data_IF_481778090764
#
_entry.id   IF_481778090764
#
_cell.length_a   1.000
_cell.length_b   1.000
_cell.length_c   1.000
_cell.angle_alpha   90.00
_cell.angle_beta   90.00
_cell.angle_gamma   90.00
#
_symmetry.space_group_name_H-M   'P 1'
#
loop_
_entity.id
_entity.type
_entity.pdbx_description
1 polymer ?
#
# COMPACT_ATOMS: atom_id res chain seq x y z
N UNK A 1 -2.50 -15.06 -18.43
CA UNK A 1 -2.08 -15.00 -17.28
C UNK A 1 -1.87 -13.47 -16.87
N UNK A 2 -2.65 -12.94 -15.60
CA UNK A 2 -2.47 -11.68 -15.07
C UNK A 2 -1.14 -11.41 -14.79
N UNK A 3 -1.29 -9.62 -14.42
CA UNK A 3 0.11 -9.53 -13.70
C UNK A 3 -0.40 -9.47 -11.93
N UNK A 4 0.44 -10.18 -11.03
CA UNK A 4 0.18 -10.55 -10.02
C UNK A 4 0.21 -9.19 -8.95
N UNK A 5 -0.90 -8.41 -8.67
CA UNK A 5 -0.99 -7.24 -7.87
C UNK A 5 -2.28 -7.72 -6.45
N UNK A 6 -1.96 -6.79 -5.49
CA UNK A 6 -2.04 -6.95 -4.27
C UNK A 6 -3.40 -5.72 -3.77
N UNK A 7 -4.38 -5.95 -3.36
CA UNK A 7 -4.65 -4.46 -2.70
C UNK A 7 -3.85 -4.33 -1.11
N UNK A 8 -3.61 -2.97 -1.00
CA UNK A 8 -3.03 -2.39 0.33
C UNK A 8 -3.90 -1.34 0.41
N UNK A 9 -4.20 -1.88 1.73
CA UNK A 9 -5.21 -0.72 3.05
C UNK A 9 -3.69 -0.48 3.51
N UNK A 10 -3.97 1.45 3.68
CA UNK A 10 -2.77 2.22 4.10
C UNK A 10 -3.58 3.32 5.27
N UNK A 11 -3.18 3.08 6.61
CA UNK A 11 -3.93 3.89 7.84
C UNK A 11 -2.96 4.20 8.67
N UNK A 12 -3.51 5.09 9.29
CA UNK A 12 -2.73 6.11 10.09
C UNK A 12 -2.25 5.32 11.54
N UNK A 13 -1.57 6.10 12.43
CA UNK A 13 -0.83 5.17 13.33
C UNK A 13 -2.04 5.78 14.72
N UNK A 14 -3.01 6.48 14.61
CA UNK A 14 -3.64 7.19 15.43
C UNK A 14 -5.05 6.73 14.30
N UNK A 15 -6.11 5.27 14.94
CA UNK A 15 -7.29 5.25 14.62
C UNK A 15 -7.93 6.64 14.39
N UNK A 16 -8.22 7.07 13.00
CA UNK A 16 -9.08 7.64 12.41
C UNK A 16 -10.08 7.28 11.15
N UNK A 17 -10.82 7.45 11.02
CA UNK A 17 -11.90 6.82 10.09
C UNK A 17 -11.50 7.48 8.78
N UNK A 18 -10.37 7.03 8.87
CA UNK A 18 -9.34 7.50 7.41
C UNK A 18 -8.83 6.38 7.34
N UNK A 19 -8.39 5.93 5.86
CA UNK A 19 -7.39 4.89 5.00
C UNK A 19 -7.51 5.34 3.96
N UNK A 20 -6.48 4.72 3.31
CA UNK A 20 -6.35 4.62 1.53
C UNK A 20 -6.17 3.47 1.02
N UNK A 21 -6.93 3.05 0.09
CA UNK A 21 -6.34 1.73 -0.51
C UNK A 21 -5.66 2.38 -1.93
N UNK A 22 -4.61 1.24 -1.88
CA UNK A 22 -4.20 1.09 -3.77
C UNK A 22 -3.49 -0.21 -3.64
N UNK A 23 -3.02 -0.22 -5.23
CA UNK A 23 -2.59 -1.56 -5.70
C UNK A 23 -0.68 -1.78 -6.10
N UNK A 24 -0.76 -2.48 -4.71
CA UNK A 24 0.99 -3.19 -5.43
C UNK A 24 1.03 -4.13 -6.62
N UNK A 25 1.37 -3.55 -7.36
CA UNK A 25 1.63 -4.76 -8.72
C UNK A 25 3.21 -4.79 -8.71
N UNK A 26 3.53 -6.16 -8.92
CA UNK A 26 4.80 -6.91 -9.18
C UNK A 26 5.52 -6.48 -10.47
N UNK A 27 6.58 -6.09 -10.56
CA UNK A 27 6.94 -6.11 -11.69
C UNK A 27 8.21 -7.42 -11.83
N UNK A 28 8.34 -8.41 -12.24
CA UNK A 28 9.27 -9.26 -12.38
C UNK A 28 10.12 -9.16 -13.17
N UNK A 29 10.48 -7.72 -14.01
CA UNK A 29 11.45 -7.45 -14.00
C UNK A 29 12.82 -6.56 -13.27
N UNK A 30 11.85 -5.63 -12.54
CA UNK A 30 12.11 -4.81 -11.58
C UNK A 30 12.81 -5.79 -10.19
N UNK A 31 12.14 -7.15 -10.05
CA UNK A 31 12.30 -8.02 -8.83
C UNK A 31 11.55 -7.25 -7.54
N UNK A 32 10.30 -6.50 -7.78
CA UNK A 32 9.96 -5.77 -6.73
C UNK A 32 8.04 -5.35 -7.00
N UNK A 33 7.33 -5.05 -5.85
CA UNK A 33 6.46 -4.62 -6.06
C UNK A 33 6.68 -2.97 -6.16
N UNK A 34 5.10 -2.47 -7.25
CA UNK A 34 5.12 -1.14 -7.31
C UNK A 34 4.23 -0.63 -6.73
N UNK A 35 4.36 0.96 -6.83
CA UNK A 35 3.06 1.60 -6.02
C UNK A 35 2.77 1.91 -7.11
N UNK A 36 0.95 1.31 -7.34
CA UNK A 36 -0.34 2.19 -8.19
C UNK A 36 -1.20 2.51 -7.80
N UNK A 37 -1.68 3.57 -7.83
CA UNK A 37 -3.11 4.27 -7.05
C UNK A 37 -3.95 4.51 -8.31
N UNK A 38 -5.39 4.08 -8.28
CA UNK A 38 -5.99 3.90 -9.08
C UNK A 38 -6.99 5.06 -8.54
N UNK A 39 -6.98 5.56 -7.80
CA UNK A 39 -7.38 6.32 -7.42
C UNK A 39 -7.23 7.91 -7.65
N UNK A 40 -5.98 8.05 -7.53
CA UNK A 40 -5.37 8.77 -7.97
C UNK A 40 -4.51 9.01 -9.04
N UNK A 41 -4.92 7.62 -9.75
CA UNK A 41 -4.27 7.65 -11.40
C UNK A 41 -2.55 8.30 -11.44
N UNK A 42 -2.13 7.72 -10.52
CA UNK A 42 -0.77 7.58 -9.48
C UNK A 42 0.03 6.58 -9.69
N UNK A 43 1.64 6.58 -10.11
CA UNK A 43 2.45 5.81 -9.66
C UNK A 43 3.19 6.93 -8.60
N UNK A 44 4.81 6.05 -8.53
CA UNK A 44 5.19 7.05 -7.64
C UNK A 44 7.28 6.59 -7.77
N UNK A 45 7.81 7.59 -8.35
CA UNK A 45 9.02 7.33 -8.36
C UNK A 45 10.41 8.31 -7.53
N UNK A 46 11.51 7.94 -7.90
CA UNK A 46 12.45 8.72 -7.16
C UNK A 46 12.97 9.81 -8.07
N UNK A 47 13.78 10.54 -7.97
CA UNK A 47 14.24 12.33 -8.41
C UNK A 47 15.10 11.78 -9.80
N UNK A 48 15.19 10.38 -10.04
CA UNK A 48 16.04 9.47 -11.37
C UNK A 48 14.63 8.75 -12.24
N UNK A 49 13.37 9.03 -11.85
CA UNK A 49 12.57 8.47 -12.80
C UNK A 49 11.93 6.82 -12.18
N UNK A 50 13.34 6.61 -10.78
CA UNK A 50 12.53 5.25 -11.00
C UNK A 50 11.60 4.40 -10.08
N UNK A 51 10.74 3.71 -10.52
CA UNK A 51 9.53 3.35 -10.37
C UNK A 51 10.07 3.10 -8.54
N UNK A 52 9.08 3.65 -7.92
CA UNK A 52 8.91 3.15 -6.14
C UNK A 52 8.45 1.62 -5.86
N UNK A 53 8.09 1.32 -4.99
CA UNK A 53 7.65 0.35 -4.12
C UNK A 53 6.83 1.29 -2.86
N UNK A 54 5.69 0.51 -1.92
CA UNK A 54 5.29 1.64 -0.88
C UNK A 54 5.85 1.45 0.08
N UNK A 55 6.96 0.29 0.18
CA UNK A 55 7.89 0.34 1.23
C UNK A 55 9.42 1.25 1.07
N UNK A 56 9.40 1.55 -0.28
CA UNK A 56 10.44 2.54 -0.72
C UNK A 56 9.74 3.47 -0.09
N UNK A 57 8.96 4.23 -0.39
CA UNK A 57 7.95 5.46 -0.81
C UNK A 57 8.20 5.69 0.65
N UNK A 58 7.80 4.69 1.93
CA UNK A 58 7.09 4.79 3.03
C UNK A 58 8.99 4.79 3.48
N UNK A 59 9.88 4.44 3.58
CA UNK A 59 11.75 4.90 3.86
C UNK A 59 12.20 5.68 3.31
N UNK A 60 11.66 6.54 2.43
CA UNK A 60 12.20 7.80 1.47
C UNK A 60 11.16 9.17 2.60
N UNK A 61 10.27 9.16 2.71
CA UNK A 61 9.53 10.01 3.40
C UNK A 61 9.99 10.23 4.99
N UNK A 62 9.88 8.94 5.10
CA UNK A 62 10.32 9.18 7.08
C UNK A 62 12.09 9.44 6.97
N UNK A 63 12.62 9.58 6.00
CA UNK A 63 14.25 10.10 6.24
C UNK A 63 14.50 11.27 5.55
N UNK A 64 13.59 11.77 5.12
CA UNK A 64 13.30 13.25 4.35
C UNK A 64 13.65 12.88 2.47
N UNK A 65 13.90 11.65 2.57
CA UNK A 65 14.32 11.51 0.35
C UNK A 65 13.46 11.39 -0.19
N UNK A 66 13.18 12.95 -1.45
CA UNK A 66 12.04 13.03 -2.46
C UNK A 66 12.01 11.84 -2.90
N UNK A 67 10.80 12.14 -2.54
CA UNK A 67 9.53 10.84 -3.68
C UNK A 67 8.85 11.87 -4.60
N UNK A 68 8.35 11.62 -6.15
CA UNK A 68 7.50 12.14 -6.80
C UNK A 68 6.50 11.50 -7.13
N UNK A 69 4.76 12.21 -7.40
CA UNK A 69 4.13 11.33 -8.10
C UNK A 69 4.05 11.89 -9.48
N UNK A 70 3.35 11.11 -10.51
CA UNK A 70 3.60 11.40 -11.82
C UNK A 70 2.60 12.67 -12.61
N UNK A 71 2.68 12.96 -13.42
CA UNK A 71 2.47 14.63 -14.07
C UNK A 71 1.15 14.31 -14.05
N UNK A 72 0.69 13.69 -14.20
CA UNK A 72 -1.03 13.04 -15.18
C UNK A 72 -1.81 12.81 -13.76
N UNK A 73 -0.83 12.84 -12.54
CA UNK A 73 -1.92 12.06 -11.12
C UNK A 73 -2.92 13.39 -11.13
N UNK A 74 -4.16 12.48 -10.47
CA UNK A 74 -5.53 13.40 -10.45
C UNK A 74 -6.21 12.40 -9.40
N UNK A 75 -7.43 13.03 -8.52
CA UNK A 75 -8.41 12.14 -7.71
C UNK A 75 -9.68 12.04 -8.66
N UNK A 76 -9.88 10.90 -8.79
CA UNK A 76 -11.21 10.12 -9.51
C UNK A 76 -11.62 10.89 -10.83
N UNK A 77 -10.34 11.37 -11.65
CA UNK A 77 -10.73 12.33 -12.73
C UNK A 77 -10.86 13.44 -12.68
N UNK A 78 -11.41 14.02 -11.44
CA UNK A 78 -11.86 15.63 -11.48
C UNK A 78 -11.04 16.36 -10.47
N UNK A 79 -10.25 16.09 -9.90
CA UNK A 79 -9.26 17.07 -9.67
C UNK A 79 -7.36 16.97 -9.59
N UNK A 80 -7.24 17.67 -10.28
CA UNK A 80 -5.59 17.11 -9.94
C UNK A 80 -4.83 16.82 -9.01
N UNK A 81 -3.92 16.21 -8.92
CA UNK A 81 -3.45 15.87 -7.49
C UNK A 81 -1.62 16.88 -7.42
N UNK A 82 -1.35 17.01 -6.25
CA UNK A 82 0.03 17.42 -6.64
C UNK A 82 0.98 16.48 -5.81
N UNK A 83 1.73 16.31 -6.11
CA UNK A 83 2.68 15.64 -5.27
C UNK A 83 2.90 16.14 -3.74
N UNK A 84 2.75 17.14 -3.84
CA UNK A 84 2.89 17.88 -2.09
C UNK A 84 1.61 17.19 -1.18
N UNK A 85 0.41 17.31 -2.04
CA UNK A 85 -0.93 17.19 -0.97
C UNK A 85 -0.83 15.76 -1.41
N UNK A 86 -0.88 14.76 -2.21
CA UNK A 86 -0.79 13.15 -2.16
C UNK A 86 0.22 12.80 -1.69
N UNK A 87 1.45 12.93 -1.83
CA UNK A 87 2.41 12.15 -0.74
C UNK A 87 3.15 12.31 -0.06
N UNK A 88 3.26 13.80 0.91
CA UNK A 88 3.76 13.93 1.80
C UNK A 88 2.86 14.90 2.82
N UNK A 89 1.38 15.67 2.16
CA UNK A 89 0.72 15.36 3.18
C UNK A 89 -0.47 14.98 3.88
N UNK A 90 -0.61 13.39 2.59
CA UNK A 90 -1.70 12.99 2.71
C UNK A 90 -1.60 11.18 3.13
N UNK A 91 -0.75 11.01 2.70
CA UNK A 91 0.04 9.67 1.98
C UNK A 91 1.12 9.21 3.25
N UNK A 92 1.68 9.97 3.36
CA UNK A 92 2.61 10.27 4.90
C UNK A 92 1.88 9.74 5.76
N UNK A 93 1.18 10.38 6.25
CA UNK A 93 0.24 9.62 7.41
C UNK A 93 -0.38 8.49 7.70
N UNK A 94 -1.04 8.05 6.16
CA UNK A 94 -1.46 6.87 5.91
C UNK A 94 -0.60 5.31 5.95
N UNK A 95 0.29 5.72 6.41
CA UNK A 95 1.79 4.71 5.37
C UNK A 95 2.36 4.13 6.95
N UNK A 96 1.91 4.22 8.04
CA UNK A 96 2.16 3.57 9.42
C UNK A 96 1.59 1.93 9.75
N UNK A 97 0.38 1.78 9.25
CA UNK A 97 -0.28 0.76 8.83
C UNK A 97 -0.24 0.21 7.59
N UNK A 98 -0.28 -0.76 7.07
CA UNK A 98 -0.67 -1.42 5.89
C UNK A 98 -1.07 -2.87 6.32
N UNK A 99 -2.49 -2.99 5.43
CA UNK A 99 -2.92 -4.28 5.69
C UNK A 99 -3.39 -4.93 4.12
N UNK A 100 -3.16 -5.83 3.83
CA UNK A 100 -3.46 -6.63 2.74
C UNK A 100 -4.49 -8.13 2.97
N UNK A 101 -4.91 -8.28 2.10
CA UNK A 101 -5.61 -9.88 1.89
C UNK A 101 -4.46 -10.91 1.97
N UNK A 102 -5.14 -11.62 2.41
CA UNK A 102 -3.48 -13.12 2.00
C UNK A 102 -4.65 -13.69 0.62
N UNK A 103 -5.59 -13.75 0.51
CA UNK A 103 -5.89 -14.51 -0.53
C UNK A 103 -7.17 -13.90 -1.33
N UNK A 104 -7.30 -14.25 -2.50
CA UNK A 104 -8.45 -13.82 -3.63
C UNK A 104 -9.12 -14.98 -4.01
N UNK A 105 -10.40 -14.67 -4.14
CA UNK A 105 -11.66 -15.56 -4.92
C UNK A 105 -12.03 -15.29 -5.61
N UNK A 106 -12.41 -16.06 -6.94
CA UNK A 106 -13.99 -15.64 -8.02
C UNK A 106 -15.00 -16.41 -6.96
N UNK A 107 -15.52 -15.44 -6.88
CA UNK A 107 -17.70 -15.50 -6.58
C UNK A 107 -17.19 -15.99 -4.89
N UNK A 108 -16.81 -15.54 -4.56
CA UNK A 108 -16.67 -15.42 -2.73
C UNK A 108 -18.11 -15.40 -1.67
N UNK A 109 -18.93 -15.03 -2.35
CA UNK A 109 -20.20 -14.61 -1.76
C UNK A 109 -20.87 -15.65 -0.84
N UNK A 110 -20.60 -16.88 -1.05
CA UNK A 110 -20.89 -17.98 0.06
C UNK A 110 -20.04 -18.25 1.44
N UNK A 111 -18.61 -17.98 0.63
CA UNK A 111 -17.67 -18.05 1.83
C UNK A 111 -16.67 -16.62 2.29
N UNK A 112 -17.11 -15.91 1.89
CA UNK A 112 -16.67 -14.56 2.56
C UNK A 112 -16.08 -14.42 3.49
N UNK A 113 -16.84 -14.69 4.33
CA UNK A 113 -16.75 -15.03 6.51
C UNK A 113 -15.56 -15.59 6.09
N UNK A 114 -15.07 -17.23 5.63
CA UNK A 114 -14.30 -18.19 6.24
C UNK A 114 -13.45 -17.81 5.40
N UNK A 115 -12.73 -17.07 4.04
CA UNK A 115 -12.35 -17.15 3.21
C UNK A 115 -11.39 -15.78 3.03
N UNK A 116 -11.63 -14.58 3.86
CA UNK A 116 -10.63 -13.38 3.60
C UNK A 116 -9.92 -13.59 5.00
N UNK A 117 -8.53 -13.49 5.12
CA UNK A 117 -7.58 -13.35 5.77
C UNK A 117 -7.28 -12.51 5.71
N UNK A 118 -6.15 -11.44 6.59
CA UNK A 118 -5.63 -10.19 6.19
C UNK A 118 -4.40 -10.05 6.92
N UNK A 119 -3.44 -9.86 6.19
CA UNK A 119 -1.75 -10.12 6.67
C UNK A 119 -1.45 -8.56 6.49
N UNK A 120 -1.21 -7.97 8.45
CA UNK A 120 -1.15 -6.35 9.10
C UNK A 120 -0.18 -6.36 9.13
N UNK A 121 0.73 -5.38 8.75
CA UNK A 121 2.03 -4.83 8.62
C UNK A 121 2.11 -3.98 9.64
N UNK A 122 2.83 -3.59 10.63
CA UNK A 122 2.84 -2.68 11.73
C UNK A 122 4.45 -2.41 12.11
N UNK A 123 4.77 -1.41 12.36
CA UNK A 123 5.95 -0.90 12.65
C UNK A 123 6.47 -1.55 13.57
N UNK A 124 7.95 -2.36 14.10
CA UNK A 124 8.46 -2.61 15.19
C UNK A 124 8.39 -2.11 16.38
N UNK A 125 7.87 -2.83 17.73
CA UNK A 125 8.03 -1.95 18.84
C UNK A 125 6.38 -1.44 18.88
N UNK A 126 5.80 -1.36 18.07
CA UNK A 126 4.42 -1.04 17.92
C UNK A 126 2.78 -2.40 17.97
N UNK A 127 2.54 -2.41 19.43
CA UNK A 127 1.90 -3.46 19.59
C UNK A 127 0.19 -2.66 19.43
N UNK A 128 -0.52 -3.06 18.10
CA UNK A 128 -1.48 -2.81 17.52
C UNK A 128 -2.57 -3.98 18.31
N UNK A 129 -3.51 -3.20 19.08
CA UNK A 129 -4.73 -4.59 19.58
C UNK A 129 -5.24 -4.97 18.68
N UNK A 130 -4.96 -6.35 17.77
CA UNK A 130 -5.78 -7.17 17.43
C UNK A 130 -7.26 -7.10 17.05
N UNK A 131 -7.50 -6.28 15.32
CA UNK A 131 -8.70 -5.85 15.37
C UNK A 131 -9.39 -6.59 15.29
N UNK A 132 -8.84 -7.57 14.65
CA UNK A 132 -10.08 -8.74 14.50
C UNK A 132 -8.96 -10.03 14.24
N UNK A 133 -9.86 -11.26 15.04
CA UNK A 133 -9.00 -12.40 15.09
C UNK A 133 -8.69 -13.03 13.84
N UNK A 134 -9.32 -12.74 12.71
CA UNK A 134 -8.67 -13.19 11.56
C UNK A 134 -7.37 -12.78 11.42
N UNK A 135 -6.84 -11.55 12.03
CA UNK A 135 -6.34 -11.01 11.20
C UNK A 135 -4.95 -11.46 11.69
N UNK A 136 -3.36 -11.92 11.14
CA UNK A 136 -2.41 -11.95 11.75
C UNK A 136 -1.41 -10.65 11.67
N UNK A 137 -0.73 -10.22 12.74
CA UNK A 137 0.06 -8.92 12.55
C UNK A 137 1.28 -9.47 12.12
N UNK A 138 2.00 -8.80 11.44
CA UNK A 138 3.51 -8.79 11.10
C UNK A 138 4.27 -7.88 11.42
N UNK A 139 5.71 -7.67 12.27
CA UNK A 139 6.77 -6.46 11.71
C UNK A 139 7.97 -6.72 10.92
N UNK A 140 7.86 -7.46 10.04
CA UNK A 140 8.55 -7.70 9.05
C UNK A 140 8.20 -7.64 7.31
N UNK A 141 9.14 -6.35 7.11
CA UNK A 141 8.51 -5.83 5.81
C UNK A 141 8.76 -6.91 4.84
N UNK A 142 10.09 -7.44 4.63
CA UNK A 142 10.58 -9.27 3.51
C UNK A 142 9.07 -9.54 3.80
N UNK A 143 8.52 -10.51 4.80
CA UNK A 143 7.42 -11.06 5.32
C UNK A 143 6.76 -10.69 4.22
N UNK A 144 5.91 -9.61 4.82
CA UNK A 144 5.06 -9.02 3.96
C UNK A 144 4.98 -8.99 2.32
N UNK A 145 6.00 -8.23 1.97
CA UNK A 145 6.40 -7.48 0.51
C UNK A 145 7.08 -9.01 -0.11
N UNK A 146 7.27 -10.23 0.04
CA UNK A 146 7.80 -11.86 -0.48
C UNK A 146 7.17 -11.60 -1.75
N UNK A 147 7.70 -12.14 -2.91
CA UNK A 147 7.04 -12.26 -4.50
C UNK A 147 6.49 -12.96 -4.21
N UNK A 148 5.47 -12.48 -5.38
CA UNK A 148 4.53 -13.76 -5.89
C UNK A 148 5.12 -15.40 -6.02
N UNK A 149 4.60 -16.05 -5.76
CA UNK A 149 4.65 -17.72 -5.84
C UNK A 149 4.45 -17.92 -7.92
#
# INVERSE_FOLDING_TARGET
MGIPSRVSTCMPKTYINDCHVINAVYSSTLGKWLWIDPTNNAWVTDEQGNLLSVQEVRARLRSGQPVRGNAEANWNNEKKTTTEDYLYEYMAKNLFYLESWTRYGFNTESDYENLINYIFLQPTGCDSKQRNPRNFSVNDDRYFWQAPL
#
